data_IF_768191475012
#
_entry.id   IF_768191475012
#
_cell.length_a   1.000
_cell.length_b   1.000
_cell.length_c   1.000
_cell.angle_alpha   90.00
_cell.angle_beta   90.00
_cell.angle_gamma   90.00
#
_symmetry.space_group_name_H-M   'P 1'
#
loop_
_entity.id
_entity.type
_entity.pdbx_description
1 polymer ?
#
# COMPACT_ATOMS: atom_id res chain seq x y z
N UNK A 1 -0.71 17.61 -11.82
CA UNK A 1 -0.76 19.00 -10.35
C UNK A 1 0.74 18.21 -9.52
N UNK A 2 1.40 18.91 -9.07
CA UNK A 2 2.67 18.78 -7.58
C UNK A 2 1.65 17.58 -6.48
N UNK A 3 2.33 16.27 -6.41
CA UNK A 3 1.51 16.17 -4.95
C UNK A 3 2.72 15.84 -3.87
N UNK A 4 2.16 15.96 -2.67
CA UNK A 4 3.19 16.35 -1.58
C UNK A 4 2.46 14.65 -0.84
N UNK A 5 3.15 13.80 -0.59
CA UNK A 5 2.98 13.19 0.47
C UNK A 5 3.81 12.85 1.84
N UNK A 6 3.13 12.65 2.81
CA UNK A 6 3.57 12.97 4.20
C UNK A 6 3.06 11.23 5.07
N UNK A 7 4.46 11.31 5.21
CA UNK A 7 4.96 9.90 6.34
C UNK A 7 4.85 10.54 7.79
N UNK A 8 4.03 9.41 8.36
CA UNK A 8 4.28 9.62 9.65
C UNK A 8 4.59 8.48 10.44
N UNK A 9 5.57 7.97 11.38
CA UNK A 9 5.79 6.79 11.66
C UNK A 9 6.08 6.61 13.12
N UNK A 10 5.25 6.32 14.46
CA UNK A 10 5.01 5.99 15.48
C UNK A 10 4.99 4.31 16.28
N UNK A 11 5.25 4.16 17.23
CA UNK A 11 5.11 2.68 17.91
C UNK A 11 3.86 3.14 19.16
N UNK A 12 3.03 1.94 18.40
CA UNK A 12 2.36 1.84 19.62
C UNK A 12 1.90 0.35 20.33
N UNK A 13 1.09 0.34 21.03
CA UNK A 13 0.62 -1.11 21.90
C UNK A 13 -0.33 -2.09 21.21
N UNK A 14 -0.64 -3.13 20.43
CA UNK A 14 -1.27 -3.56 20.13
C UNK A 14 -2.48 -3.70 20.86
N UNK A 15 -3.18 -3.40 22.04
CA UNK A 15 -3.89 -3.42 23.03
C UNK A 15 -4.69 -2.17 22.93
N UNK A 16 -3.86 -1.12 22.83
CA UNK A 16 -4.33 -0.01 22.60
C UNK A 16 -4.74 0.92 21.25
N UNK A 17 -4.86 -0.08 20.23
CA UNK A 17 -5.36 0.66 18.88
C UNK A 17 -6.27 0.28 18.99
N UNK A 18 -7.53 0.94 18.55
CA UNK A 18 -8.44 1.04 17.79
C UNK A 18 -9.37 1.66 16.46
N UNK A 19 -10.49 0.88 15.97
CA UNK A 19 -10.96 0.65 14.78
C UNK A 19 -11.59 1.47 14.23
N UNK A 20 -11.63 2.19 13.19
CA UNK A 20 -12.57 3.14 12.77
C UNK A 20 -14.34 2.89 12.88
N UNK A 21 -14.33 1.79 12.66
CA UNK A 21 -16.07 1.23 12.78
C UNK A 21 -16.67 1.55 13.87
N UNK A 22 -18.45 1.73 13.94
CA UNK A 22 -18.55 1.53 14.81
C UNK A 22 -19.12 0.79 15.40
N UNK A 23 -19.23 0.12 16.92
CA UNK A 23 -19.04 -1.07 17.76
C UNK A 23 -20.45 -1.46 18.00
N UNK A 24 -20.85 -0.50 18.81
CA UNK A 24 -22.33 -0.88 19.17
C UNK A 24 -23.48 -0.26 19.57
N UNK A 25 -24.42 -0.63 19.23
CA UNK A 25 -25.63 -0.11 19.06
C UNK A 25 -26.37 1.10 20.55
N UNK A 26 -26.70 2.15 20.79
CA UNK A 26 -26.97 2.96 22.20
C UNK A 26 -25.43 3.80 22.77
N UNK A 27 -24.04 3.47 22.39
CA UNK A 27 -22.91 4.21 22.46
C UNK A 27 -23.46 5.76 21.65
N UNK A 28 -22.84 6.19 22.22
CA UNK A 28 -23.06 8.18 21.98
C UNK A 28 -21.74 8.81 20.49
N UNK A 29 -22.22 9.43 20.17
CA UNK A 29 -21.12 9.76 19.38
C UNK A 29 -20.87 11.49 19.55
N UNK A 30 -19.61 11.71 19.75
CA UNK A 30 -19.18 12.99 20.07
C UNK A 30 -17.82 13.56 18.49
N UNK A 31 -18.13 14.87 19.41
CA UNK A 31 -17.27 15.70 18.02
C UNK A 31 -15.87 16.12 18.88
N UNK A 32 -15.20 16.57 18.53
CA UNK A 32 -14.03 17.31 19.22
C UNK A 32 -13.17 18.16 18.47
N UNK A 33 -13.43 19.15 18.95
CA UNK A 33 -13.33 20.72 17.52
C UNK A 33 -11.85 20.88 18.26
N UNK A 34 -11.28 21.86 16.97
CA UNK A 34 -9.70 22.36 17.45
C UNK A 34 -9.99 23.87 16.70
N UNK A 35 -9.29 24.28 17.50
CA UNK A 35 -9.52 25.89 17.59
C UNK A 35 -8.72 26.22 16.37
N UNK A 36 -9.00 27.66 15.79
CA UNK A 36 -7.72 27.84 14.95
C UNK A 36 -7.42 29.97 15.00
N UNK A 37 -6.49 30.32 14.50
CA UNK A 37 -6.58 31.67 14.75
C UNK A 37 -7.55 32.69 13.50
N UNK A 38 -6.57 33.59 13.68
CA UNK A 38 -7.51 34.73 12.75
C UNK A 38 -6.91 34.47 11.23
N UNK A 39 -6.20 33.42 11.22
CA UNK A 39 -5.43 33.19 9.74
C UNK A 39 -5.67 31.87 9.09
N UNK A 40 -7.01 31.35 10.02
CA UNK A 40 -7.30 29.71 9.96
C UNK A 40 -6.50 28.56 10.16
N UNK A 41 -5.00 28.69 11.34
CA UNK A 41 -4.36 27.98 11.17
C UNK A 41 -4.62 27.55 12.56
N UNK A 42 -4.24 26.25 12.71
CA UNK A 42 -4.74 25.51 14.27
C UNK A 42 -3.60 26.17 15.16
N UNK A 43 -4.29 26.31 16.59
CA UNK A 43 -3.80 26.74 17.55
C UNK A 43 -3.19 25.25 18.44
N UNK A 44 -1.98 25.09 17.93
CA UNK A 44 -1.44 23.52 18.11
C UNK A 44 -0.92 23.30 19.50
N UNK A 45 -1.03 24.13 20.48
CA UNK A 45 -1.21 24.01 21.89
C UNK A 45 -2.54 23.68 22.21
N UNK A 46 -3.55 23.73 21.83
CA UNK A 46 -4.86 23.44 22.02
C UNK A 46 -5.11 22.15 21.12
N UNK A 47 -4.58 22.24 20.24
CA UNK A 47 -4.80 20.82 19.66
C UNK A 47 -3.75 19.61 20.22
N UNK A 48 -2.22 19.95 20.49
CA UNK A 48 -2.13 18.69 21.74
C UNK A 48 -2.30 18.23 22.69
N UNK A 49 -3.04 19.63 23.30
CA UNK A 49 -3.58 18.99 24.67
C UNK A 49 -5.32 18.04 24.61
N UNK A 50 -5.80 18.11 23.54
CA UNK A 50 -6.95 17.56 22.91
C UNK A 50 -6.58 16.43 22.74
N UNK A 51 -5.21 15.88 21.43
CA UNK A 51 -5.26 14.72 21.07
C UNK A 51 -4.86 13.91 22.68
N UNK A 52 -4.08 14.58 23.19
CA UNK A 52 -3.46 13.46 24.27
C UNK A 52 -4.83 13.33 25.07
N UNK A 53 -5.75 14.51 25.38
CA UNK A 53 -6.88 13.70 26.34
C UNK A 53 -7.62 12.94 25.57
N UNK A 54 -7.73 12.89 24.39
CA UNK A 54 -8.11 11.33 23.19
C UNK A 54 -7.62 10.77 23.62
N UNK A 55 -6.44 10.62 23.11
CA UNK A 55 -5.02 9.31 23.38
C UNK A 55 -5.80 8.56 25.11
N UNK A 56 -5.94 9.32 25.90
CA UNK A 56 -6.15 8.80 27.44
C UNK A 56 -7.34 8.14 27.69
N UNK A 57 -8.33 8.99 26.81
CA UNK A 57 -10.09 8.44 26.94
C UNK A 57 -9.81 7.13 25.94
N UNK A 58 -8.85 6.73 25.12
CA UNK A 58 -8.91 5.83 23.79
C UNK A 58 -7.98 4.49 24.73
N UNK A 59 -6.76 4.75 25.42
CA UNK A 59 -6.39 3.86 26.38
C UNK A 59 -7.32 3.10 27.63
N UNK A 60 -8.32 4.18 28.36
CA UNK A 60 -9.31 3.68 29.04
C UNK A 60 -10.36 2.92 28.75
N UNK A 61 -10.36 2.52 27.08
CA UNK A 61 -11.06 2.55 26.44
C UNK A 61 -13.10 3.16 26.55
N UNK A 62 -12.97 4.62 27.31
CA UNK A 62 -13.82 5.33 26.63
C UNK A 62 -14.26 6.06 25.55
N UNK A 63 -13.53 5.97 24.98
CA UNK A 63 -13.58 6.00 22.72
C UNK A 63 -12.99 4.74 22.21
N UNK A 64 -14.04 4.26 21.88
CA UNK A 64 -14.20 2.58 21.51
C UNK A 64 -13.93 2.70 20.14
N UNK A 65 -14.51 3.91 18.93
CA UNK A 65 -13.71 3.90 17.87
C UNK A 65 -13.63 5.87 17.16
N UNK A 66 -12.96 5.79 16.46
CA UNK A 66 -12.73 7.47 16.23
C UNK A 66 -12.38 7.54 14.67
N UNK A 67 -12.40 8.53 14.06
CA UNK A 67 -12.36 8.89 12.16
C UNK A 67 -11.75 10.50 12.75
N UNK A 68 -11.20 10.96 11.76
CA UNK A 68 -10.46 12.51 11.40
C UNK A 68 -11.38 13.01 10.37
N UNK A 69 -11.99 14.35 10.69
CA UNK A 69 -12.79 14.87 9.79
C UNK A 69 -11.77 15.71 8.71
N UNK A 70 -12.61 15.99 7.52
CA UNK A 70 -11.65 16.39 6.30
C UNK A 70 -12.60 17.88 5.82
N UNK A 71 -12.45 18.24 4.62
CA UNK A 71 -13.12 19.08 4.03
C UNK A 71 -14.50 18.88 3.91
N UNK A 72 -14.80 17.48 3.67
CA UNK A 72 -16.37 17.46 3.83
C UNK A 72 -17.22 17.38 5.01
N UNK A 73 -16.41 17.73 6.61
CA UNK A 73 -17.10 17.75 7.83
C UNK A 73 -17.31 16.85 7.92
N UNK A 74 -18.03 16.40 9.65
CA UNK A 74 -18.12 15.42 10.29
C UNK A 74 -19.49 13.86 9.72
N UNK A 75 -20.48 14.41 9.18
CA UNK A 75 -21.02 13.63 8.97
C UNK A 75 -20.73 12.41 7.48
N UNK A 76 -19.22 12.76 6.69
CA UNK A 76 -19.28 11.60 5.87
C UNK A 76 -18.12 10.51 6.60
N UNK A 77 -17.30 11.20 7.48
CA UNK A 77 -16.53 10.94 8.56
C UNK A 77 -17.56 9.48 9.34
N UNK A 78 -18.71 10.08 10.08
CA UNK A 78 -19.59 9.26 10.53
C UNK A 78 -19.81 8.06 9.94
N UNK A 79 -20.53 8.16 8.53
CA UNK A 79 -20.66 7.55 7.41
C UNK A 79 -19.98 6.33 7.02
N UNK A 80 -18.22 6.56 7.10
CA UNK A 80 -17.26 5.98 6.61
C UNK A 80 -17.14 5.03 7.72
N UNK A 81 -17.05 5.61 9.18
CA UNK A 81 -16.91 4.74 10.53
C UNK A 81 -18.88 3.76 10.57
N UNK A 82 -19.74 3.92 9.94
CA UNK A 82 -20.60 3.05 9.45
C UNK A 82 -20.56 1.70 8.63
N UNK A 83 -19.85 2.19 7.53
CA UNK A 83 -19.92 1.07 6.74
C UNK A 83 -19.20 -0.25 7.38
N UNK A 84 -18.29 -0.11 7.99
CA UNK A 84 -17.55 -1.15 8.51
C UNK A 84 -18.26 -2.42 9.05
N UNK A 85 -19.20 -2.00 10.24
CA UNK A 85 -19.95 -3.37 10.92
C UNK A 85 -21.53 -3.21 10.33
N UNK A 86 -21.75 -1.57 9.35
CA UNK A 86 -23.19 -1.42 8.81
C UNK A 86 -24.08 -1.19 10.28
N UNK A 87 -23.40 -0.50 10.74
CA UNK A 87 -24.59 0.29 12.30
C UNK A 87 -25.43 1.21 11.32
N UNK A 88 -26.00 1.67 11.81
CA UNK A 88 -26.92 2.64 11.45
C UNK A 88 -26.52 4.22 12.91
N UNK A 89 -26.93 5.25 12.95
CA UNK A 89 -26.48 6.24 13.55
C UNK A 89 -27.81 7.00 13.72
N UNK A 90 -28.10 7.91 14.65
CA UNK A 90 -29.08 9.19 14.80
C UNK A 90 -28.62 9.89 15.36
N UNK A 91 -28.56 11.53 14.72
CA UNK A 91 -28.36 12.46 14.94
C UNK A 91 -28.99 13.67 15.53
N UNK A 92 -28.93 14.24 16.45
CA UNK A 92 -29.52 14.97 17.30
C UNK A 92 -30.56 16.18 16.48
N UNK A 93 -31.56 16.41 16.69
CA UNK A 93 -32.16 17.32 15.69
C UNK A 93 -31.70 18.82 15.77
N UNK A 94 -31.47 19.39 16.84
CA UNK A 94 -30.92 20.40 17.39
C UNK A 94 -29.23 20.85 16.51
N UNK A 95 -28.86 20.09 15.75
CA UNK A 95 -27.43 20.18 15.12
C UNK A 95 -27.97 21.27 13.82
N UNK A 96 -27.35 21.79 13.81
CA UNK A 96 -27.22 23.08 12.80
C UNK A 96 -27.15 22.52 11.20
N UNK A 97 -27.77 22.63 10.10
CA UNK A 97 -27.71 21.82 8.88
C UNK A 97 -26.42 22.20 8.18
N UNK A 98 -25.75 23.79 8.23
CA UNK A 98 -24.72 24.02 8.17
C UNK A 98 -23.69 23.16 8.46
N UNK A 99 -23.36 22.73 9.54
CA UNK A 99 -22.19 22.46 10.49
C UNK A 99 -22.01 20.97 10.05
N UNK A 100 -23.04 20.27 9.20
CA UNK A 100 -23.25 18.91 9.09
C UNK A 100 -22.36 18.57 8.30
N UNK A 101 -22.07 19.42 6.80
CA UNK A 101 -20.96 19.32 6.05
C UNK A 101 -19.37 20.47 5.97
N UNK A 102 -19.89 21.34 6.66
CA UNK A 102 -18.73 22.33 7.11
C UNK A 102 -17.09 21.67 7.27
N UNK A 103 -16.50 22.13 6.65
CA UNK A 103 -14.97 21.31 6.62
C UNK A 103 -14.57 21.45 8.08
N UNK A 104 -14.11 20.63 8.50
CA UNK A 104 -13.73 20.23 9.68
C UNK A 104 -12.51 19.34 10.11
N UNK A 105 -11.60 20.04 9.34
CA UNK A 105 -9.68 19.83 8.63
C UNK A 105 -9.52 19.35 10.35
N UNK A 106 -8.64 18.06 11.05
CA UNK A 106 -8.11 17.74 12.55
C UNK A 106 -9.16 17.92 13.59
N UNK A 107 -10.66 18.16 13.17
CA UNK A 107 -11.61 17.62 14.40
C UNK A 107 -11.92 15.88 14.58
N UNK A 108 -11.65 15.73 15.71
CA UNK A 108 -12.54 14.18 15.35
C UNK A 108 -13.63 13.72 15.71
N UNK A 109 -14.28 12.88 15.41
CA UNK A 109 -15.49 12.29 15.74
C UNK A 109 -14.93 11.21 16.25
N UNK A 110 -15.69 10.44 17.13
CA UNK A 110 -15.75 9.61 18.44
C UNK A 110 -17.04 8.57 18.88
N UNK A 111 -17.15 7.45 19.08
CA UNK A 111 -18.10 6.27 19.54
C UNK A 111 -17.25 6.34 20.84
N UNK A 112 -18.22 6.82 21.91
CA UNK A 112 -18.13 7.08 23.32
C UNK A 112 -19.29 5.81 23.90
N UNK A 113 -18.05 4.97 24.49
CA UNK A 113 -18.97 4.10 25.51
C UNK A 113 -20.14 4.59 26.36
N UNK A 114 -21.64 4.31 26.08
CA UNK A 114 -22.19 5.05 26.87
C UNK A 114 -22.20 5.59 28.20
N UNK A 115 -21.65 4.33 29.47
CA UNK A 115 -21.59 4.67 30.40
C UNK A 115 -20.31 5.08 30.93
N UNK A 116 -19.72 5.38 29.51
CA UNK A 116 -18.10 6.19 30.09
C UNK A 116 -18.28 7.85 29.18
N UNK A 117 -19.60 8.62 29.38
CA UNK A 117 -19.57 9.56 28.73
C UNK A 117 -18.98 10.58 29.71
N UNK A 118 -19.22 10.54 31.18
CA UNK A 118 -18.71 10.69 31.75
C UNK A 118 -17.32 11.13 32.41
N UNK A 119 -16.77 10.46 31.96
CA UNK A 119 -14.99 10.85 31.90
C UNK A 119 -14.97 11.71 31.00
N UNK A 120 -14.89 11.84 30.18
CA UNK A 120 -14.73 13.09 29.10
C UNK A 120 -14.77 14.73 30.01
N UNK A 121 -13.95 15.24 30.15
CA UNK A 121 -13.17 16.09 30.83
C UNK A 121 -13.26 17.40 30.14
N UNK A 122 -12.81 17.23 28.61
CA UNK A 122 -12.59 18.14 28.08
C UNK A 122 -13.61 18.60 27.31
N UNK A 123 -14.05 19.47 26.28
CA UNK A 123 -14.93 19.92 25.39
C UNK A 123 -15.12 19.34 23.99
N UNK A 124 -16.75 18.88 24.25
CA UNK A 124 -17.16 18.31 23.18
C UNK A 124 -18.50 18.77 22.65
N UNK A 125 -18.87 18.09 21.49
CA UNK A 125 -20.38 18.62 20.75
C UNK A 125 -20.92 17.29 20.95
N UNK A 126 -21.67 16.99 21.44
CA UNK A 126 -22.99 15.37 21.24
C UNK A 126 -23.48 15.63 19.78
N UNK A 127 -23.08 15.08 19.04
CA UNK A 127 -23.56 14.57 17.71
C UNK A 127 -24.93 13.55 17.82
N UNK A 128 -25.29 12.67 18.74
CA UNK A 128 -26.42 11.79 18.20
C UNK A 128 -25.84 10.29 18.60
N UNK A 129 -26.00 9.43 18.47
CA UNK A 129 -26.41 8.51 18.98
C UNK A 129 -26.19 6.57 17.80
N UNK A 130 -25.32 5.76 18.14
CA UNK A 130 -24.99 4.66 17.06
C UNK A 130 -26.67 3.82 17.07
N UNK A 131 -27.34 3.15 16.43
CA UNK A 131 -28.11 2.90 16.01
C UNK A 131 -27.77 1.40 15.85
N UNK A 132 -28.61 0.36 15.87
CA UNK A 132 -28.77 -1.13 14.98
C UNK A 132 -29.18 -0.99 13.52
N UNK A 133 -30.36 -0.14 13.48
CA UNK A 133 -30.83 -0.55 12.34
C UNK A 133 -29.98 -0.15 11.57
N UNK A 134 -29.42 -0.19 9.95
CA UNK A 134 -28.54 0.41 8.98
C UNK A 134 -28.83 1.67 8.52
N UNK A 135 -29.35 2.77 9.18
CA UNK A 135 -29.59 3.62 9.07
C UNK A 135 -29.33 4.91 8.77
N UNK A 136 -28.77 6.05 8.29
CA UNK A 136 -28.45 7.68 8.89
C UNK A 136 -29.74 8.33 8.86
N UNK A 137 -29.80 8.94 10.09
CA UNK A 137 -31.39 9.23 10.17
C UNK A 137 -30.57 10.75 11.04
N UNK A 138 -31.17 11.62 10.64
CA UNK A 138 -31.44 13.64 10.77
C UNK A 138 -32.80 13.94 10.75
N UNK A 139 -33.30 14.85 11.51
CA UNK A 139 -34.86 14.84 11.56
C UNK A 139 -35.63 13.96 10.41
N UNK A 140 -36.19 14.26 9.49
CA UNK A 140 -37.10 13.85 8.82
C UNK A 140 -36.24 12.83 7.40
N UNK A 141 -35.28 13.02 7.55
CA UNK A 141 -34.22 12.21 6.47
C UNK A 141 -33.74 10.94 7.29
N UNK A 142 -33.96 9.80 6.52
CA UNK A 142 -33.59 8.77 6.49
C UNK A 142 -32.78 7.94 5.72
N UNK A 143 -31.55 7.72 5.28
CA UNK A 143 -30.76 6.77 4.57
C UNK A 143 -30.08 5.69 4.60
N UNK A 144 -30.38 4.78 4.09
CA UNK A 144 -29.62 3.36 4.15
C UNK A 144 -28.74 2.98 4.08
N UNK A 145 -27.01 2.60 4.98
CA UNK A 145 -26.24 2.34 4.91
C UNK A 145 -25.64 1.52 3.27
N UNK A 146 -26.69 0.56 3.34
CA UNK A 146 -26.04 0.01 2.04
C UNK A 146 -25.98 0.45 0.67
N UNK A 147 -27.33 1.27 0.82
CA UNK A 147 -27.29 2.46 -0.14
C UNK A 147 -26.45 3.44 -0.49
N UNK A 148 -25.87 3.89 0.69
CA UNK A 148 -25.19 4.85 0.59
C UNK A 148 -23.64 4.48 0.79
N UNK A 149 -23.24 2.60 1.30
CA UNK A 149 -21.80 2.53 0.89
C UNK A 149 -21.58 2.26 -0.70
N UNK A 150 -22.70 1.36 -1.46
CA UNK A 150 -22.76 1.54 -3.23
C UNK A 150 -22.40 2.67 -3.77
N UNK A 151 -23.06 4.07 -3.29
CA UNK A 151 -22.47 5.48 -4.00
C UNK A 151 -22.05 5.52 -3.75
N UNK A 152 -20.91 5.16 -2.45
CA UNK A 152 -19.20 5.89 -2.57
C UNK A 152 -18.28 4.75 -2.96
N UNK A 153 -18.54 3.32 -3.23
CA UNK A 153 -18.14 2.90 -3.66
C UNK A 153 -18.00 2.91 -5.45
N UNK A 154 -18.80 3.00 -6.11
CA UNK A 154 -19.16 2.83 -7.10
C UNK A 154 -18.46 4.00 -8.54
N UNK A 155 -18.06 5.23 -7.33
CA UNK A 155 -17.35 6.25 -7.95
C UNK A 155 -16.54 6.46 -8.25
N UNK A 156 -15.52 5.19 -8.56
CA UNK A 156 -14.45 5.13 -9.32
C UNK A 156 -14.88 3.69 -9.62
N UNK A 157 -15.50 2.80 -9.89
CA UNK A 157 -15.78 1.91 -10.14
C UNK A 157 -15.70 1.47 -12.09
N UNK A 158 -15.62 2.89 -12.53
CA UNK A 158 -15.40 2.88 -13.84
C UNK A 158 -13.91 2.91 -14.59
N UNK A 159 -13.25 3.35 -13.89
CA UNK A 159 -11.92 3.59 -13.83
C UNK A 159 -10.78 2.43 -13.11
N UNK A 160 -11.79 1.79 -11.72
CA UNK A 160 -10.86 0.90 -11.22
C UNK A 160 -11.78 0.08 -10.57
N UNK A 161 -12.27 -0.83 -11.64
CA UNK A 161 -13.23 -1.87 -11.43
C UNK A 161 -12.92 -3.22 -10.22
N UNK A 162 -13.59 -2.85 -9.41
CA UNK A 162 -13.49 -3.93 -7.79
C UNK A 162 -13.97 -5.13 -8.29
N UNK A 163 -14.68 -5.33 -9.28
CA UNK A 163 -15.45 -6.88 -9.76
C UNK A 163 -14.97 -7.05 -11.06
N UNK A 164 -14.36 -8.60 -10.87
CA UNK A 164 -13.83 -8.84 -12.22
C UNK A 164 -15.31 -9.61 -12.59
N UNK A 165 -14.99 -9.66 -14.23
CA UNK A 165 -16.48 -10.70 -14.55
C UNK A 165 -16.50 -11.71 -14.29
N UNK A 166 -17.67 -12.13 -13.99
CA UNK A 166 -18.01 -13.17 -13.42
C UNK A 166 -17.90 -14.59 -13.99
N UNK A 167 -16.93 -14.85 -15.14
CA UNK A 167 -16.24 -15.80 -15.39
C UNK A 167 -15.22 -16.25 -14.51
N UNK A 168 -15.21 -16.14 -13.26
CA UNK A 168 -13.96 -16.99 -12.59
C UNK A 168 -14.07 -18.55 -12.79
N UNK A 169 -13.18 -19.23 -13.90
CA UNK A 169 -12.81 -20.74 -13.98
C UNK A 169 -11.88 -20.69 -12.57
N UNK A 170 -12.27 -21.52 -12.00
CA UNK A 170 -11.76 -22.03 -10.71
C UNK A 170 -10.21 -22.63 -11.15
N UNK A 171 -8.92 -21.42 -11.27
CA UNK A 171 -7.65 -22.08 -11.34
C UNK A 171 -7.23 -23.26 -10.21
N UNK A 172 -7.00 -24.31 -10.59
CA UNK A 172 -6.19 -25.32 -10.10
C UNK A 172 -4.59 -24.95 -9.72
N UNK A 173 -4.37 -24.98 -8.50
CA UNK A 173 -3.08 -24.18 -7.94
C UNK A 173 -2.77 -25.57 -7.87
N UNK A 174 -1.47 -25.67 -8.55
CA UNK A 174 -0.94 -26.61 -8.47
C UNK A 174 0.11 -26.01 -7.95
N UNK A 175 0.40 -27.24 -6.56
CA UNK A 175 1.99 -26.77 -5.47
C UNK A 175 3.17 -27.79 -6.22
N UNK A 176 3.91 -27.05 -5.84
CA UNK A 176 5.14 -27.67 -6.71
C UNK A 176 5.79 -28.27 -5.33
N UNK A 177 6.05 -29.55 -4.95
CA UNK A 177 7.15 -30.11 -4.29
C UNK A 177 7.95 -30.57 -4.63
N UNK A 178 8.92 -30.10 -4.19
CA UNK A 178 10.27 -30.58 -4.55
C UNK A 178 10.42 -32.15 -4.26
N UNK A 179 10.93 -32.87 -4.64
CA UNK A 179 11.35 -34.61 -4.43
C UNK A 179 12.77 -34.46 -3.66
N UNK A 180 13.36 -33.64 -4.35
CA UNK A 180 14.87 -33.08 -4.36
C UNK A 180 15.69 -31.60 -4.35
N UNK A 181 16.13 -31.31 -3.20
CA UNK A 181 16.79 -30.04 -3.41
C UNK A 181 18.18 -29.99 -4.17
N UNK A 182 17.89 -29.21 -5.32
CA UNK A 182 18.95 -28.82 -6.43
C UNK A 182 20.29 -28.01 -5.16
N UNK A 183 21.81 -29.36 -5.64
CA UNK A 183 22.61 -28.48 -5.17
C UNK A 183 23.20 -28.17 -6.14
N UNK A 184 23.85 -26.85 -6.35
CA UNK A 184 24.73 -26.32 -7.08
C UNK A 184 26.00 -27.18 -7.57
N UNK A 185 26.60 -27.30 -8.71
CA UNK A 185 28.02 -28.11 -8.97
C UNK A 185 28.83 -27.38 -9.00
N UNK A 186 28.68 -26.00 -9.02
CA UNK A 186 30.24 -24.95 -9.11
C UNK A 186 29.93 -24.29 -7.71
N UNK A 187 30.55 -24.96 -6.55
CA UNK A 187 30.38 -24.38 -5.60
C UNK A 187 31.79 -23.72 -5.13
N UNK A 188 31.32 -22.25 -4.50
CA UNK A 188 32.42 -21.07 -3.58
C UNK A 188 32.33 -20.67 -2.87
N UNK A 189 33.09 -20.41 -1.85
CA UNK A 189 33.14 -19.88 -0.85
C UNK A 189 32.35 -19.18 -0.85
N UNK A 190 32.02 -17.99 -1.27
CA UNK A 190 31.30 -16.60 -1.09
C UNK A 190 30.68 -16.68 -2.26
N UNK A 191 29.25 -16.97 -2.76
CA UNK A 191 28.95 -16.39 -3.87
C UNK A 191 28.53 -14.97 -4.10
N UNK A 192 28.57 -14.36 -5.15
CA UNK A 192 28.46 -13.04 -5.61
C UNK A 192 27.38 -12.78 -5.92
N UNK A 193 26.41 -11.46 -5.82
CA UNK A 193 25.02 -11.29 -6.15
C UNK A 193 25.27 -10.32 -6.69
N UNK A 194 25.30 -10.19 -8.38
CA UNK A 194 24.65 -8.95 -8.96
C UNK A 194 23.60 -8.30 -9.00
N UNK A 195 23.18 -6.80 -8.43
CA UNK A 195 21.76 -6.42 -8.76
C UNK A 195 22.19 -5.49 -9.75
N UNK A 196 21.25 -5.48 -10.75
CA UNK A 196 21.20 -4.24 -11.61
C UNK A 196 20.20 -3.21 -10.97
N UNK A 197 20.42 -1.86 -10.95
CA UNK A 197 19.25 -1.02 -10.97
C UNK A 197 19.67 -0.21 -12.04
N UNK A 198 18.32 0.44 -12.31
CA UNK A 198 17.28 1.23 -13.62
C UNK A 198 16.42 2.67 -12.91
N UNK A 199 16.69 3.77 -13.56
CA UNK A 199 15.48 4.58 -12.87
C UNK A 199 13.97 4.20 -12.49
N UNK A 200 13.88 4.56 -11.57
CA UNK A 200 12.75 4.00 -10.76
C UNK A 200 13.00 2.39 -10.48
N UNK A 201 13.97 1.77 -9.69
CA UNK A 201 14.17 0.74 -8.48
C UNK A 201 14.58 1.46 -7.26
N UNK A 202 13.94 0.44 -6.07
CA UNK A 202 14.37 1.34 -4.96
C UNK A 202 14.11 0.32 -4.14
N UNK A 203 14.40 -0.87 -4.30
CA UNK A 203 14.95 -2.37 -3.27
C UNK A 203 16.35 -2.80 -3.37
N UNK A 204 17.32 -1.87 -4.17
CA UNK A 204 18.58 -2.28 -4.03
C UNK A 204 19.22 -2.71 -2.59
N UNK A 205 18.54 -1.42 -2.08
CA UNK A 205 19.21 -1.41 -0.74
C UNK A 205 19.33 -2.82 0.41
N UNK A 206 17.58 -2.64 0.24
CA UNK A 206 17.41 -3.99 1.04
C UNK A 206 17.38 -5.43 0.73
N UNK A 207 17.44 -5.55 -0.72
CA UNK A 207 18.49 -6.75 -1.32
C UNK A 207 19.68 -6.75 -1.04
N UNK A 208 20.31 -5.83 -0.56
CA UNK A 208 22.02 -5.88 -0.77
C UNK A 208 22.21 -6.67 1.10
N UNK A 209 21.58 -6.01 1.15
CA UNK A 209 21.49 -6.37 2.95
C UNK A 209 21.17 -7.61 3.22
N UNK A 210 20.08 -8.03 2.28
CA UNK A 210 19.47 -9.92 3.00
C UNK A 210 20.48 -10.48 2.33
N UNK A 211 21.32 -10.56 1.05
CA UNK A 211 22.38 -11.47 0.38
C UNK A 211 23.66 -10.78 1.28
N UNK A 212 23.97 -10.19 2.17
CA UNK A 212 25.14 -9.84 2.69
C UNK A 212 24.82 -10.78 4.46
N UNK A 213 23.51 -10.50 4.81
CA UNK A 213 23.84 -11.14 5.96
C UNK A 213 23.24 -12.85 5.95
N UNK A 214 23.05 -13.20 4.35
CA UNK A 214 23.24 -14.60 4.02
C UNK A 214 24.49 -15.20 3.41
N UNK A 215 25.61 -14.04 3.90
CA UNK A 215 26.91 -14.58 3.39
C UNK A 215 27.46 -14.16 2.02
N UNK A 216 26.54 -14.02 1.23
CA UNK A 216 27.18 -13.32 0.12
C UNK A 216 28.17 -11.96 -0.25
N UNK A 217 28.68 -11.79 -1.64
CA UNK A 217 29.07 -10.91 -2.03
C UNK A 217 28.32 -9.69 -2.88
N UNK A 218 27.84 -8.81 -2.59
CA UNK A 218 26.39 -7.72 -3.46
C UNK A 218 27.71 -7.14 -4.49
N UNK A 219 27.30 -6.76 -6.20
CA UNK A 219 27.73 -5.88 -6.59
C UNK A 219 25.90 -5.25 -7.46
N UNK A 220 25.96 -3.95 -6.97
CA UNK A 220 25.29 -2.90 -7.35
C UNK A 220 25.79 -1.81 -8.28
N UNK A 221 25.42 -2.10 -9.74
CA UNK A 221 25.20 -1.23 -10.82
C UNK A 221 24.16 -0.92 -10.86
N UNK A 222 24.78 0.68 -11.68
CA UNK A 222 23.21 1.49 -11.94
C UNK A 222 23.48 1.66 -13.20
N UNK A 223 22.04 1.76 -13.93
CA UNK A 223 22.42 1.50 -15.46
C UNK A 223 21.79 3.26 -15.93
N UNK A 224 23.16 3.82 -16.74
CA UNK A 224 23.23 5.27 -16.89
C UNK A 224 22.56 5.20 -18.28
N UNK A 225 21.49 6.14 -18.27
CA UNK A 225 20.48 6.13 -20.15
C UNK A 225 20.52 7.91 -19.78
N UNK A 226 21.48 8.47 -19.77
CA UNK A 226 21.24 9.83 -20.22
C UNK A 226 21.72 10.15 -21.63
N UNK A 227 22.90 9.20 -22.13
CA UNK A 227 22.88 9.41 -23.25
C UNK A 227 23.87 8.08 -23.44
N UNK A 228 24.49 7.60 -25.23
CA UNK A 228 24.66 6.47 -25.77
C UNK A 228 26.14 5.78 -25.67
N UNK A 229 26.76 7.09 -25.06
CA UNK A 229 28.01 6.23 -24.30
C UNK A 229 27.70 5.84 -22.75
N UNK A 230 26.94 6.52 -21.82
CA UNK A 230 26.58 5.37 -20.82
C UNK A 230 25.74 4.71 -20.76
N UNK A 231 24.85 4.65 -22.10
CA UNK A 231 24.11 3.18 -22.23
C UNK A 231 25.28 2.30 -22.50
N UNK A 232 26.43 2.61 -23.38
CA UNK A 232 27.35 1.65 -23.62
C UNK A 232 28.08 1.11 -22.25
N UNK A 233 28.34 1.75 -21.64
CA UNK A 233 29.36 2.04 -20.76
C UNK A 233 28.69 0.55 -19.89
N UNK A 234 27.41 1.14 -19.25
CA UNK A 234 26.68 0.11 -18.71
C UNK A 234 26.08 -1.35 -18.85
N UNK A 235 25.69 -1.46 -20.32
CA UNK A 235 26.41 -2.69 -20.65
C UNK A 235 27.23 -3.73 -20.80
N UNK A 236 28.51 -2.99 -20.67
CA UNK A 236 29.71 -3.75 -20.88
C UNK A 236 30.02 -3.94 -19.39
N UNK A 237 29.95 -2.65 -18.36
CA UNK A 237 30.23 -3.33 -16.53
C UNK A 237 28.62 -4.21 -16.40
N UNK A 238 27.86 -4.51 -16.87
CA UNK A 238 27.03 -5.55 -16.94
C UNK A 238 27.25 -6.67 -17.04
N UNK A 239 27.90 -6.35 -18.19
CA UNK A 239 28.24 -7.90 -18.60
C UNK A 239 29.09 -8.60 -18.01
N UNK A 240 30.34 -7.59 -17.14
CA UNK A 240 31.39 -8.00 -16.36
C UNK A 240 30.80 -8.62 -15.04
N UNK A 241 29.92 -7.33 -14.95
CA UNK A 241 29.09 -8.35 -13.23
C UNK A 241 28.37 -9.04 -13.15
N UNK A 242 27.54 -9.62 -14.60
CA UNK A 242 27.19 -10.95 -14.39
C UNK A 242 27.94 -12.11 -14.47
N UNK A 243 28.89 -12.11 -15.16
CA UNK A 243 29.88 -13.05 -15.56
C UNK A 243 30.94 -13.30 -13.83
N UNK A 244 30.99 -12.16 -13.38
CA UNK A 244 31.44 -12.72 -12.38
C UNK A 244 30.57 -13.05 -10.91
N UNK A 245 29.13 -13.28 -11.27
CA UNK A 245 28.42 -13.84 -10.28
C UNK A 245 27.54 -14.80 -10.25
N UNK A 246 27.24 -15.90 -8.99
CA UNK A 246 26.56 -16.99 -8.84
C UNK A 246 25.86 -16.52 -9.10
N UNK A 247 24.24 -15.20 -8.97
CA UNK A 247 23.21 -14.83 -8.93
C UNK A 247 23.21 -13.70 -9.28
N UNK A 248 21.94 -13.29 -10.52
CA UNK A 248 21.40 -12.03 -10.67
C UNK A 248 20.03 -11.76 -9.76
N UNK A 249 19.75 -10.56 -9.25
CA UNK A 249 19.04 -10.17 -7.66
C UNK A 249 17.92 -9.13 -9.30
N UNK A 250 16.64 -9.08 -9.76
CA UNK A 250 16.26 -8.08 -10.33
C UNK A 250 15.47 -7.80 -8.97
N UNK A 251 15.73 -6.39 -8.71
CA UNK A 251 14.85 -5.99 -7.51
C UNK A 251 13.69 -5.25 -7.85
N UNK A 252 12.81 -4.87 -6.88
CA UNK A 252 11.67 -4.41 -6.70
C UNK A 252 12.06 -2.66 -7.16
N UNK A 253 10.62 -2.08 -7.12
CA UNK A 253 10.43 -0.57 -7.80
C UNK A 253 9.31 -0.86 -8.71
N UNK A 254 9.86 0.36 -9.18
CA UNK A 254 8.51 0.74 -10.37
C UNK A 254 9.51 1.68 -11.72
N UNK A 255 10.72 0.41 -12.51
CA UNK A 255 11.09 0.93 -13.37
C UNK A 255 10.54 0.67 -14.70
N UNK A 256 10.62 2.26 -15.00
CA UNK A 256 9.47 2.58 -16.33
C UNK A 256 7.90 2.99 -16.09
N UNK A 257 7.83 2.70 -14.67
CA UNK A 257 6.15 2.67 -14.34
C UNK A 257 5.56 1.73 -13.68
N UNK A 258 4.62 1.87 -13.59
CA UNK A 258 3.51 0.17 -12.85
C UNK A 258 2.18 0.24 -13.64
N UNK A 259 2.42 0.82 -14.90
CA UNK A 259 0.93 0.10 -15.73
C UNK A 259 1.50 -1.27 -16.37
N UNK A 260 0.72 -1.55 -16.59
CA UNK A 260 0.14 -3.03 -17.31
C UNK A 260 1.50 -3.48 -18.61
N UNK A 261 1.70 -2.26 -19.70
CA UNK A 261 2.47 -1.79 -20.76
C UNK A 261 3.99 -1.51 -19.83
N UNK A 262 3.98 -0.72 -18.76
CA UNK A 262 5.60 0.16 -18.32
C UNK A 262 6.17 -0.95 -17.29
N UNK A 263 5.50 -1.88 -16.75
CA UNK A 263 6.44 -2.64 -15.58
C UNK A 263 7.37 -3.42 -16.06
N UNK A 264 8.70 -3.13 -15.74
CA UNK A 264 9.51 -3.45 -15.68
C UNK A 264 10.16 -3.16 -17.25
N UNK A 265 9.82 -2.43 -17.69
CA UNK A 265 10.41 -2.10 -19.24
C UNK A 265 11.48 -1.96 -19.41
N UNK A 266 12.32 -1.19 -18.21
CA UNK A 266 13.88 -0.86 -18.32
C UNK A 266 14.39 -1.96 -18.41
N UNK A 267 14.31 -3.06 -17.49
CA UNK A 267 14.69 -4.20 -17.24
C UNK A 267 14.79 -5.02 -18.64
N UNK A 268 13.58 -5.22 -19.12
CA UNK A 268 13.07 -5.85 -20.35
C UNK A 268 13.62 -5.20 -21.77
N UNK A 269 13.44 -4.28 -21.80
CA UNK A 269 14.63 -3.53 -22.96
C UNK A 269 16.07 -3.66 -22.84
N UNK A 270 16.76 -3.46 -21.47
CA UNK A 270 18.21 -3.42 -21.25
C UNK A 270 18.53 -4.93 -21.88
N UNK A 271 17.87 -5.93 -20.69
CA UNK A 271 18.35 -7.81 -21.00
C UNK A 271 18.24 -8.07 -21.95
N UNK A 272 17.18 -7.18 -23.41
CA UNK A 272 17.12 -8.23 -24.66
C UNK A 272 18.39 -7.40 -25.08
N UNK A 273 19.37 -7.05 -24.88
CA UNK A 273 20.59 -6.74 -25.81
C UNK A 273 21.27 -7.78 -25.45
N UNK A 274 21.95 -8.29 -26.96
CA UNK A 274 22.80 -9.13 -27.03
C UNK A 274 23.79 -9.52 -26.05
N UNK A 275 24.54 -8.45 -25.58
CA UNK A 275 25.74 -9.26 -24.82
C UNK A 275 25.23 -9.53 -23.56
N UNK A 276 23.96 -8.75 -22.84
CA UNK A 276 23.62 -8.49 -21.71
C UNK A 276 22.85 -10.32 -21.90
N UNK A 277 21.86 -10.67 -22.68
CA UNK A 277 21.55 -11.87 -22.94
C UNK A 277 22.21 -13.00 -22.95
N UNK A 278 23.22 -12.58 -23.69
CA UNK A 278 24.62 -13.73 -23.62
C UNK A 278 24.68 -14.22 -22.54
N UNK A 279 25.36 -13.09 -21.56
CA UNK A 279 25.86 -13.49 -20.44
C UNK A 279 25.01 -13.87 -19.21
N UNK A 280 23.35 -13.57 -19.14
CA UNK A 280 22.84 -14.36 -18.13
C UNK A 280 22.42 -15.93 -18.40
N UNK A 281 22.42 -15.88 -20.16
CA UNK A 281 21.93 -17.48 -20.59
C UNK A 281 23.45 -17.96 -19.98
N UNK A 282 24.61 -17.75 -19.84
CA UNK A 282 25.66 -18.33 -19.88
C UNK A 282 25.98 -18.54 -18.28
N UNK A 283 25.09 -17.72 -17.50
CA UNK A 283 25.05 -17.36 -15.62
C UNK A 283 24.02 -18.80 -15.79
N UNK A 284 23.25 -18.75 -16.68
CA UNK A 284 22.36 -19.94 -16.25
C UNK A 284 22.20 -21.01 -16.60
N UNK A 285 23.05 -21.82 -17.60
CA UNK A 285 22.81 -22.54 -18.24
C UNK A 285 24.15 -23.55 -18.19
N UNK A 286 25.42 -22.45 -18.34
CA UNK A 286 26.60 -23.33 -17.97
C UNK A 286 27.26 -23.51 -16.50
N UNK A 287 26.71 -22.20 -16.08
CA UNK A 287 27.81 -21.66 -14.72
C UNK A 287 26.75 -22.62 -13.62
N UNK A 288 25.43 -23.03 -13.77
CA UNK A 288 24.52 -23.51 -12.98
C UNK A 288 23.97 -22.42 -11.82
N UNK A 289 24.05 -20.70 -12.42
CA UNK A 289 23.92 -19.75 -11.42
C UNK A 289 22.37 -19.48 -11.18
N UNK A 290 22.05 -19.06 -10.79
CA UNK A 290 20.02 -18.60 -10.20
C UNK A 290 19.79 -17.16 -10.55
N UNK A 291 19.01 -16.86 -10.68
CA UNK A 291 18.19 -15.53 -10.90
C UNK A 291 16.64 -15.58 -9.98
N UNK A 292 16.88 -14.20 -9.13
CA UNK A 292 15.27 -13.93 -8.78
C UNK A 292 15.15 -12.75 -8.93
N UNK A 293 13.63 -12.67 -8.88
CA UNK A 293 13.11 -11.38 -8.95
C UNK A 293 11.96 -11.33 -8.25
N UNK A 294 12.04 -10.13 -7.59
CA UNK A 294 10.92 -9.38 -6.14
C UNK A 294 10.02 -8.44 -7.06
N UNK A 295 8.61 -8.49 -7.12
CA UNK A 295 7.74 -7.75 -7.73
C UNK A 295 7.89 -7.59 -8.97
N UNK A 296 8.78 -5.89 -8.92
CA UNK A 296 8.42 -5.36 -10.64
C UNK A 296 9.76 -6.19 -11.28
N UNK A 297 11.11 -6.70 -10.77
CA UNK A 297 11.89 -7.51 -10.89
C UNK A 297 10.98 -9.19 -11.57
N UNK A 298 10.14 -9.78 -10.32
CA UNK A 298 9.29 -10.47 -10.95
C UNK A 298 8.56 -10.56 -12.41
N UNK A 299 8.11 -9.19 -12.64
CA UNK A 299 7.33 -8.52 -13.70
C UNK A 299 8.46 -8.76 -14.83
N UNK A 300 9.59 -8.59 -14.58
CA UNK A 300 10.97 -8.68 -15.43
C UNK A 300 11.27 -10.10 -15.95
N UNK A 301 11.28 -10.59 -15.17
CA UNK A 301 11.44 -12.44 -15.50
C UNK A 301 10.49 -12.99 -16.32
N UNK A 302 9.42 -12.91 -16.25
CA UNK A 302 8.30 -13.08 -16.79
C UNK A 302 8.14 -12.29 -18.03
N UNK A 303 8.39 -10.90 -18.35
CA UNK A 303 8.35 -10.36 -19.70
C UNK A 303 9.75 -10.26 -20.64
N UNK A 304 10.66 -11.15 -19.91
CA UNK A 304 12.09 -11.73 -20.33
C UNK A 304 11.60 -13.28 -21.01
N UNK A 305 10.95 -13.83 -20.64
CA UNK A 305 10.31 -15.29 -20.70
C UNK A 305 11.45 -15.86 -19.67
N UNK A 306 12.23 -15.73 -18.93
CA UNK A 306 13.23 -16.29 -17.85
C UNK A 306 12.18 -17.33 -16.96
N UNK A 307 11.21 -17.23 -16.36
CA UNK A 307 10.57 -17.80 -15.46
C UNK A 307 9.47 -18.75 -16.48
N UNK A 308 8.88 -18.40 -17.62
CA UNK A 308 8.24 -19.27 -18.32
C UNK A 308 8.69 -20.09 -19.17
N UNK A 309 10.09 -20.02 -19.62
CA UNK A 309 11.01 -20.66 -20.47
C UNK A 309 12.02 -20.83 -20.23
N UNK A 310 12.76 -20.50 -19.28
CA UNK A 310 13.96 -20.50 -18.79
C UNK A 310 14.97 -20.08 -19.55
N UNK A 311 14.82 -18.62 -20.61
CA UNK A 311 15.44 -18.54 -21.48
C UNK A 311 14.92 -17.02 -21.72
N UNK A 312 15.79 -15.96 -22.24
CA UNK A 312 15.68 -14.51 -22.61
C UNK A 312 14.79 -14.96 -23.85
N UNK A 313 13.59 -14.51 -24.08
CA UNK A 313 12.75 -14.83 -25.35
C UNK A 313 11.65 -13.86 -25.55
N UNK A 314 11.51 -13.44 -26.87
CA UNK A 314 10.76 -12.48 -26.97
C UNK A 314 9.18 -12.45 -26.92
N UNK A 315 8.47 -12.25 -26.89
CA UNK A 315 6.92 -12.06 -26.48
C UNK A 315 6.15 -12.16 -27.82
N UNK A 316 4.81 -12.47 -27.61
CA UNK A 316 3.90 -12.64 -28.39
C UNK A 316 2.24 -13.12 -27.99
N UNK A 317 1.48 -13.21 -28.49
CA UNK A 317 0.02 -13.13 -28.00
C UNK A 317 0.02 -14.01 -27.04
N UNK A 318 0.70 -15.26 -27.14
CA UNK A 318 0.47 -16.46 -26.49
C UNK A 318 1.18 -16.80 -25.19
N UNK A 319 2.37 -15.56 -25.17
CA UNK A 319 3.32 -15.56 -23.88
C UNK A 319 2.35 -15.43 -22.55
N UNK A 320 3.01 -15.51 -21.42
CA UNK A 320 2.25 -15.71 -19.99
C UNK A 320 2.35 -14.40 -19.93
N UNK A 321 1.75 -13.52 -19.22
CA UNK A 321 1.64 -12.05 -18.86
C UNK A 321 1.21 -12.50 -16.89
N UNK A 322 1.48 -11.46 -16.37
CA UNK A 322 0.44 -10.83 -15.13
C UNK A 322 -1.11 -10.06 -15.23
N UNK A 323 -2.23 -10.35 -14.72
CA UNK A 323 -3.31 -9.69 -15.27
C UNK A 323 -4.01 -9.60 -13.93
N UNK A 324 -4.95 -8.61 -13.35
CA UNK A 324 -5.73 -8.48 -12.39
C UNK A 324 -6.93 -9.86 -12.18
#
# INVERSE_FOLDING_TARGET
PPTLCSFAIDVAKEGDIITPELKTPGNVLVKFDIEHDEYDIPVFEQVKALYNSIHELTENGTIVSAYVCDANGFVPALCKMAFGNKLGFALNSDLKEESLFAPAYGCIVAEVAKDKLDNIKTAYTKLGEVKEKAAFTYKEVSINVEEALSVWEDKLEKVFPTKVSKETTSIETKLFNAENVHICKNKVAKPKVFIPVFPGTNCEYDSTKAFERAGADVIVKVFKNLDAAGIRESVDEFEKAIAQSQIIMFPGGFSAGDEPDGSAKFFATAFRNAKMKEAVEKLLNERDGLALGICNGFQALIKLGLVPNGAITGQNEQSPTLTF
#
